data_IF_626309124850
#
_entry.id   IF_626309124850
#
_cell.length_a   1.000
_cell.length_b   1.000
_cell.length_c   1.000
_cell.angle_alpha   90.00
_cell.angle_beta   90.00
_cell.angle_gamma   90.00
#
_symmetry.space_group_name_H-M   'P 1'
#
loop_
_entity.id
_entity.type
_entity.pdbx_description
1 polymer ?
#
# COMPACT_ATOMS: atom_id res chain seq x y z
N UNK A 1 -9.01 6.67 -6.34
CA UNK A 1 -7.94 5.97 -7.00
C UNK A 1 -6.68 6.84 -7.07
N UNK A 2 -6.16 7.84 -7.41
CA UNK A 2 -5.03 8.10 -7.06
C UNK A 2 -4.96 9.33 -6.33
N UNK A 3 -6.46 10.03 -5.77
CA UNK A 3 -6.75 10.82 -4.73
C UNK A 3 -6.69 10.69 -3.31
N UNK A 4 -6.32 9.18 -3.18
CA UNK A 4 -6.93 8.45 -2.01
C UNK A 4 -5.21 8.67 -1.35
N UNK A 5 -4.28 7.87 -2.03
CA UNK A 5 -2.93 8.03 -1.82
C UNK A 5 -2.14 8.87 -1.70
N UNK A 6 -2.41 10.61 -2.54
CA UNK A 6 -1.99 12.04 -2.17
C UNK A 6 -2.65 12.15 -0.90
N UNK A 7 -3.77 12.24 -0.75
CA UNK A 7 -4.25 12.08 0.73
C UNK A 7 -3.48 11.29 1.69
N UNK A 8 -3.76 10.33 1.83
CA UNK A 8 -2.43 9.28 2.69
C UNK A 8 -0.95 10.23 2.62
N UNK A 9 -0.72 10.70 1.73
CA UNK A 9 0.86 11.22 1.47
C UNK A 9 0.54 12.67 2.13
N UNK A 10 -0.29 13.01 2.41
CA UNK A 10 -0.16 14.50 3.10
C UNK A 10 -0.61 14.01 4.61
N UNK A 11 -1.03 12.72 4.84
CA UNK A 11 -1.17 12.43 6.50
C UNK A 11 0.39 11.89 7.57
N UNK A 12 0.88 13.06 7.71
CA UNK A 12 2.69 13.00 8.25
C UNK A 12 2.31 12.46 9.98
N UNK A 13 2.63 11.27 9.93
CA UNK A 13 3.23 10.32 10.54
C UNK A 13 4.76 10.88 11.54
N UNK A 14 5.11 11.62 11.95
CA UNK A 14 6.39 11.75 12.01
C UNK A 14 7.15 11.15 13.20
N UNK A 15 6.19 10.28 14.24
CA UNK A 15 6.42 9.40 15.43
C UNK A 15 6.42 7.97 14.74
N UNK A 16 6.13 7.83 13.11
CA UNK A 16 6.71 6.12 12.98
C UNK A 16 7.98 5.84 12.39
N UNK A 17 8.39 5.21 13.61
CA UNK A 17 9.78 4.82 13.36
C UNK A 17 10.22 2.77 12.61
N UNK A 18 8.77 2.44 12.28
CA UNK A 18 8.43 1.30 12.04
C UNK A 18 9.44 1.40 10.97
N UNK A 19 9.39 0.33 9.60
CA UNK A 19 9.74 -0.06 8.48
C UNK A 19 8.68 -1.07 7.72
N UNK A 20 8.16 -0.54 6.57
CA UNK A 20 6.93 -1.39 6.29
C UNK A 20 7.66 -2.22 4.75
N UNK A 21 7.06 -3.57 4.79
CA UNK A 21 7.23 -4.30 3.30
C UNK A 21 6.86 -3.49 2.00
N UNK A 22 8.03 -3.22 1.39
CA UNK A 22 7.41 -2.30 0.16
C UNK A 22 7.95 -3.02 -0.96
N UNK A 23 6.93 -3.85 -1.43
CA UNK A 23 7.02 -4.43 -3.11
C UNK A 23 7.01 -3.51 -4.09
N UNK A 24 7.95 -3.92 -5.14
CA UNK A 24 7.94 -3.07 -6.22
C UNK A 24 6.38 -3.59 -7.38
N UNK A 25 6.97 -2.60 -8.38
CA UNK A 25 5.73 -3.45 -9.33
C UNK A 25 6.28 -4.68 -10.59
N UNK A 26 6.20 -5.57 -10.12
CA UNK A 26 5.89 -6.64 -11.14
C UNK A 26 4.66 -7.26 -11.46
N UNK A 27 4.48 -7.36 -13.05
CA UNK A 27 3.21 -7.41 -13.51
C UNK A 27 2.73 -8.89 -12.86
N UNK A 28 3.35 -9.88 -12.77
CA UNK A 28 3.69 -11.49 -12.36
C UNK A 28 2.83 -11.35 -11.43
N UNK A 29 3.49 -10.61 -9.99
CA UNK A 29 3.37 -10.29 -8.73
C UNK A 29 2.47 -9.70 -8.41
N UNK A 30 1.60 -8.83 -9.13
CA UNK A 30 0.26 -7.42 -8.45
C UNK A 30 0.01 -7.92 -7.47
N UNK A 31 -0.96 -9.04 -7.72
CA UNK A 31 -2.14 -9.41 -6.88
C UNK A 31 -0.85 -9.58 -5.61
N UNK A 32 -0.05 -9.92 -5.15
CA UNK A 32 0.75 -10.43 -4.06
C UNK A 32 1.29 -9.16 -3.18
N UNK A 33 1.62 -8.09 -4.41
CA UNK A 33 2.24 -6.92 -4.12
C UNK A 33 0.96 -6.09 -3.02
N UNK A 34 0.05 -6.19 -3.86
CA UNK A 34 -1.27 -5.63 -3.90
C UNK A 34 -1.66 -6.11 -2.21
N UNK A 35 -1.82 -6.70 -2.47
CA UNK A 35 -1.84 -8.14 -0.70
C UNK A 35 -0.78 -7.90 -0.22
N UNK A 36 0.52 -7.41 0.19
CA UNK A 36 1.45 -7.32 0.84
C UNK A 36 1.01 -5.55 1.42
N UNK A 37 0.84 -4.38 0.50
CA UNK A 37 0.60 -3.06 0.83
C UNK A 37 -0.44 -3.11 1.32
N UNK A 38 -1.67 -3.86 1.26
CA UNK A 38 -2.30 -3.62 2.52
C UNK A 38 -2.54 -4.09 3.81
N UNK A 39 -1.73 -5.20 3.93
CA UNK A 39 -0.96 -5.83 5.35
C UNK A 39 -0.70 -4.81 5.68
N UNK A 40 0.61 -4.27 4.82
CA UNK A 40 1.53 -2.76 5.58
C UNK A 40 0.74 -1.65 6.01
N UNK A 41 -0.24 -1.32 5.39
CA UNK A 41 -0.99 -0.05 5.39
C UNK A 41 -2.13 -0.36 6.72
N UNK A 42 -2.51 -1.22 7.05
CA UNK A 42 -3.35 -1.54 8.24
C UNK A 42 -2.06 -1.60 9.26
N UNK A 43 -0.82 -2.53 9.09
CA UNK A 43 -0.09 -1.87 10.28
C UNK A 43 0.10 -0.45 10.64
N UNK A 44 0.70 0.30 9.18
CA UNK A 44 0.65 1.50 9.53
C UNK A 44 0.22 2.41 9.99
N UNK A 45 -1.69 2.40 9.93
CA UNK A 45 -2.23 2.95 10.26
C UNK A 45 -3.06 2.33 11.66
N UNK A 46 -2.70 1.52 12.31
CA UNK A 46 -2.56 1.06 13.72
C UNK A 46 -1.32 1.90 14.24
N UNK A 47 -0.09 2.04 13.70
CA UNK A 47 0.78 2.79 14.37
C UNK A 47 0.69 4.06 14.09
N UNK A 48 -0.41 4.58 13.59
CA UNK A 48 -0.48 6.02 13.54
C UNK A 48 -1.08 6.76 14.48
N UNK A 49 0.05 8.26 14.78
CA UNK A 49 -0.04 8.93 16.35
C UNK A 49 -0.62 10.19 15.65
N UNK A 50 -0.38 10.53 14.37
CA UNK A 50 -1.26 11.60 14.12
C UNK A 50 -2.42 12.36 14.43
N UNK A 51 -2.51 13.59 14.24
CA UNK A 51 -3.79 14.45 14.62
C UNK A 51 -4.99 13.85 13.82
N UNK A 52 -4.38 13.67 12.47
CA UNK A 52 -5.32 13.13 11.55
C UNK A 52 -5.68 11.77 11.43
N UNK A 53 -5.77 11.26 12.14
CA UNK A 53 -6.28 9.76 12.59
C UNK A 53 -7.02 9.27 11.84
N UNK A 54 -8.62 9.92 11.96
CA UNK A 54 -9.39 9.60 11.25
C UNK A 54 -9.32 9.44 9.50
N UNK A 55 -8.81 11.02 9.50
CA UNK A 55 -8.48 10.71 7.69
C UNK A 55 -8.12 9.46 7.31
N UNK A 56 -6.80 9.59 7.88
CA UNK A 56 -5.94 8.40 7.54
C UNK A 56 -6.52 7.00 7.51
N UNK A 57 -7.44 6.89 8.49
CA UNK A 57 -8.17 5.58 8.50
C UNK A 57 -9.14 5.67 7.22
N UNK A 58 -10.20 6.97 7.33
CA UNK A 58 -11.26 6.62 6.10
C UNK A 58 -10.64 6.33 4.59
N UNK A 59 -9.09 6.66 4.28
CA UNK A 59 -8.21 6.57 3.42
C UNK A 59 -7.83 5.65 2.64
N UNK A 60 -7.53 4.69 4.01
CA UNK A 60 -6.98 3.11 4.04
C UNK A 60 -7.99 2.56 3.67
N UNK A 61 -9.37 2.56 4.45
CA UNK A 61 -10.04 1.93 4.08
C UNK A 61 -10.64 1.88 2.64
N UNK A 62 -10.87 3.34 2.26
CA UNK A 62 -11.10 3.58 0.73
C UNK A 62 -10.06 2.59 -0.14
N UNK A 63 -8.96 2.83 0.09
CA UNK A 63 -7.70 1.83 -0.95
C UNK A 63 -7.86 0.21 -0.55
N UNK A 64 -8.13 -0.04 0.74
CA UNK A 64 -8.44 -1.64 1.01
C UNK A 64 -9.72 -2.03 0.13
N UNK A 65 -10.69 -1.63 0.06
CA UNK A 65 -11.94 -2.03 -0.50
C UNK A 65 -11.56 -1.93 -2.03
N UNK A 66 -10.53 -0.90 -2.22
CA UNK A 66 -10.66 -1.28 -3.76
C UNK A 66 -9.64 -2.00 -4.47
N UNK A 67 -8.63 -2.09 -3.18
CA UNK A 67 -6.98 -3.18 -3.77
C UNK A 67 -7.88 -4.60 -3.43
N UNK A 68 -8.95 -4.73 -2.64
CA UNK A 68 -9.50 -6.24 -2.29
C UNK A 68 -10.46 -6.53 -3.72
N UNK A 69 -10.79 -5.37 -4.60
CA UNK A 69 -11.09 -6.03 -6.12
C UNK A 69 -10.32 -6.46 -6.82
N UNK A 70 -9.10 -5.81 -7.14
CA UNK A 70 -8.23 -5.81 -7.96
C UNK A 70 -7.43 -7.01 -7.16
N UNK A 71 -7.09 -7.61 -5.99
CA UNK A 71 -6.55 -9.04 -6.07
C UNK A 71 -7.27 -10.07 -5.78
N UNK A 72 -8.76 -9.89 -6.21
CA UNK A 72 -9.78 -10.95 -6.78
C UNK A 72 -10.12 -11.35 -7.65
N UNK A 73 -9.52 -10.21 -9.17
CA UNK A 73 -9.33 -10.21 -10.17
C UNK A 73 -8.01 -10.90 -10.72
N UNK A 74 -7.15 -10.98 -10.01
CA UNK A 74 -5.62 -11.60 -9.82
C UNK A 74 -5.14 -12.28 -9.55
N UNK A 75 -6.48 -13.30 -8.74
CA UNK A 75 -6.38 -15.07 -8.06
C UNK A 75 -5.35 -15.61 -9.25
N UNK A 76 -5.57 -15.62 -10.05
CA UNK A 76 -4.67 -16.41 -11.28
C UNK A 76 -3.07 -16.19 -11.56
N UNK A 77 -2.85 -15.20 -10.62
CA UNK A 77 -1.15 -14.89 -11.16
C UNK A 77 -0.22 -16.06 -10.26
N UNK A 78 0.65 -16.24 -11.00
CA UNK A 78 1.66 -17.62 -10.89
C UNK A 78 2.60 -16.76 -9.69
N UNK A 79 2.48 -16.01 -8.93
CA UNK A 79 4.25 -15.47 -8.32
C UNK A 79 4.09 -16.12 -6.54
N UNK A 80 4.83 -16.75 -6.45
CA UNK A 80 5.37 -17.23 -5.38
C UNK A 80 6.18 -17.08 -4.74
N UNK A 81 6.13 -15.45 -4.30
CA UNK A 81 6.69 -14.57 -3.30
C UNK A 81 5.79 -14.27 -2.00
N UNK A 82 6.34 -13.98 -0.62
CA UNK A 82 5.71 -13.69 0.47
C UNK A 82 6.05 -12.16 0.44
N UNK A 83 5.62 -11.60 1.45
CA UNK A 83 5.94 -10.39 1.61
C UNK A 83 7.12 -9.68 1.94
N UNK A 84 7.46 -10.84 3.20
CA UNK A 84 8.78 -10.27 3.93
C UNK A 84 10.04 -10.97 2.97
N UNK A 85 9.89 -11.14 1.51
CA UNK A 85 10.71 -11.45 0.40
C UNK A 85 11.02 -9.81 -0.53
N UNK A 86 10.06 -8.86 0.19
CA UNK A 86 9.98 -7.44 -0.53
C UNK A 86 11.28 -6.74 0.71
N UNK A 87 11.65 -5.55 0.13
CA UNK A 87 12.73 -4.92 1.11
C UNK A 87 12.00 -3.82 1.69
N UNK A 88 12.07 -3.73 3.25
CA UNK A 88 11.44 -2.76 4.23
C UNK A 88 11.67 -0.78 3.98
N UNK A 89 10.89 -0.34 4.09
CA UNK A 89 10.96 0.90 4.18
C UNK A 89 10.43 1.61 5.24
N UNK A 90 10.66 2.89 5.07
CA UNK A 90 10.14 4.56 6.77
C UNK A 90 8.99 4.30 6.15
N UNK A 91 7.99 5.07 6.95
CA UNK A 91 6.80 5.45 6.29
C UNK A 91 6.64 6.09 5.52
N UNK A 92 6.87 7.23 5.17
CA UNK A 92 6.75 7.96 3.47
C UNK A 92 7.22 7.50 2.50
N UNK A 93 8.26 6.71 2.25
CA UNK A 93 8.77 6.13 0.83
C UNK A 93 7.92 4.59 0.89
N UNK A 94 7.22 4.28 2.28
CA UNK A 94 6.32 2.73 1.71
C UNK A 94 5.15 3.71 1.00
N UNK A 95 4.73 4.65 1.33
CA UNK A 95 3.42 5.06 0.68
C UNK A 95 3.76 5.91 -0.74
N UNK A 96 4.82 6.54 -0.94
CA UNK A 96 5.16 6.76 -2.09
C UNK A 96 5.59 5.48 -2.91
N UNK A 97 6.27 4.56 -2.58
CA UNK A 97 6.11 3.48 -3.32
C UNK A 97 4.63 2.60 -3.78
N UNK A 98 4.08 2.66 -3.01
CA UNK A 98 2.09 2.66 -3.31
C UNK A 98 1.77 3.12 -4.17
N UNK A 99 2.48 4.61 -4.34
CA UNK A 99 1.22 5.64 -5.14
C UNK A 99 1.93 5.01 -6.70
N UNK A 100 2.91 5.07 -6.76
CA UNK A 100 4.06 4.48 -7.62
C UNK A 100 3.18 3.23 -8.42
N UNK A 101 3.17 2.11 -7.60
CA UNK A 101 2.88 1.17 -7.57
C UNK A 101 1.39 1.22 -8.50
N UNK A 102 0.42 1.57 -8.06
CA UNK A 102 -0.72 2.13 -8.70
C UNK A 102 -0.60 2.63 -9.86
N UNK A 103 -0.08 3.53 -9.94
CA UNK A 103 0.26 4.51 -11.36
C UNK A 103 0.75 3.41 -12.41
N UNK A 104 1.53 2.65 -12.09
CA UNK A 104 2.20 1.95 -13.10
C UNK A 104 1.34 0.17 -13.38
N UNK A 105 0.11 0.38 -12.23
CA UNK A 105 -0.75 -1.08 -12.60
C UNK A 105 -1.84 -0.06 -13.63
N UNK A 106 -2.44 0.82 -13.48
CA UNK A 106 -3.44 2.13 -14.16
C UNK A 106 -2.63 1.87 -15.56
N UNK A 107 -1.21 2.14 -15.27
CA UNK A 107 -0.86 2.63 -17.03
C UNK A 107 -0.19 1.11 -18.08
N UNK A 108 -0.31 0.25 -17.20
CA UNK A 108 -0.09 -1.26 -17.80
C UNK A 108 -1.52 -1.96 -18.40
N UNK A 109 -2.44 -1.51 -17.97
CA UNK A 109 -3.71 -1.77 -18.86
C UNK A 109 -4.26 -1.26 -19.69
#
# INVERSE_FOLDING_TARGET
MSTDIKQLLQCRNPENLEDYYTPEYEPMCEATALRCFSLELDTWLQNYKGENRNQAENHVECFLDTAGYVAEEAQNQSCNKTCEEYDTKKSQQFLHALENFIQESISNK
#
